data_IF_738008049614
#
_entry.id   IF_738008049614
#
_cell.length_a   1.000
_cell.length_b   1.000
_cell.length_c   1.000
_cell.angle_alpha   90.00
_cell.angle_beta   90.00
_cell.angle_gamma   90.00
#
_symmetry.space_group_name_H-M   'P 1'
#
loop_
_entity.id
_entity.type
_entity.pdbx_description
1 polymer ?
#
# COMPACT_ATOMS: atom_id res chain seq x y z
N UNK A 1 2.66 -28.79 -6.87
CA UNK A 1 2.37 -27.70 -7.98
C UNK A 1 1.27 -27.51 -7.85
N UNK A 2 0.65 -25.95 -7.05
CA UNK A 2 -0.66 -25.48 -7.50
C UNK A 2 -1.43 -24.85 -8.48
N UNK A 3 -2.29 -25.44 -9.40
CA UNK A 3 -2.81 -24.95 -10.48
C UNK A 3 -2.38 -23.35 -10.97
N UNK A 4 -1.93 -23.32 -12.46
CA UNK A 4 -2.66 -21.83 -12.80
C UNK A 4 -3.76 -22.12 -13.00
N UNK A 5 -4.53 -21.73 -12.43
CA UNK A 5 -6.03 -21.56 -12.34
C UNK A 5 -6.70 -20.42 -13.20
N UNK A 6 -5.86 -19.11 -13.20
CA UNK A 6 -6.13 -18.20 -13.56
C UNK A 6 -5.25 -17.71 -14.50
N UNK A 7 -5.57 -16.72 -15.67
CA UNK A 7 -4.95 -16.28 -16.87
C UNK A 7 -3.94 -15.31 -15.95
N UNK A 8 -2.84 -15.27 -16.80
CA UNK A 8 -1.80 -14.05 -16.58
C UNK A 8 -2.58 -12.71 -17.13
N UNK A 9 -3.18 -12.13 -17.58
CA UNK A 9 -4.00 -11.26 -17.96
C UNK A 9 -4.92 -11.05 -16.68
N UNK A 10 -5.95 -11.66 -16.50
CA UNK A 10 -6.79 -11.73 -15.07
C UNK A 10 -5.80 -11.53 -13.95
N UNK A 11 -4.89 -11.75 -13.35
CA UNK A 11 -3.74 -11.58 -12.54
C UNK A 11 -3.35 -10.80 -12.63
N UNK A 12 -2.80 -9.75 -13.71
CA UNK A 12 -2.61 -8.54 -13.71
C UNK A 12 -3.44 -7.74 -13.56
N UNK A 13 -4.44 -8.03 -14.52
CA UNK A 13 -5.68 -6.88 -13.88
C UNK A 13 -6.52 -6.53 -12.56
N UNK A 14 -6.63 -7.38 -11.82
CA UNK A 14 -6.68 -7.31 -10.51
C UNK A 14 -5.94 -6.65 -9.71
N UNK A 15 -4.57 -7.30 -9.91
CA UNK A 15 -2.77 -6.44 -9.26
C UNK A 15 -3.31 -5.29 -9.59
N UNK A 16 -3.43 -4.72 -10.96
CA UNK A 16 -3.69 -3.18 -11.48
C UNK A 16 -4.83 -2.75 -9.72
N UNK A 17 -5.64 -3.57 -10.53
CA UNK A 17 -6.77 -2.61 -9.73
C UNK A 17 -6.90 -2.38 -8.12
N UNK A 18 -6.37 -3.27 -7.49
CA UNK A 18 -5.62 -3.34 -6.13
C UNK A 18 -4.56 -2.04 -6.09
N UNK A 19 -3.69 -2.19 -7.01
CA UNK A 19 -2.44 -0.56 -6.99
C UNK A 19 -3.46 0.69 -7.18
N UNK A 20 -4.37 0.82 -7.87
CA UNK A 20 -5.00 2.28 -8.39
C UNK A 20 -5.84 2.14 -7.01
N UNK A 21 -6.74 1.60 -6.21
CA UNK A 21 -7.66 1.38 -5.49
C UNK A 21 -7.59 1.92 -4.26
N UNK A 22 -6.68 0.75 -3.64
CA UNK A 22 -6.40 0.42 -1.97
C UNK A 22 -6.12 1.44 -1.38
N UNK A 23 -5.62 2.62 -1.72
CA UNK A 23 -5.72 3.86 -1.09
C UNK A 23 -7.07 4.18 -0.43
N UNK A 24 -7.75 3.80 -1.09
CA UNK A 24 -9.67 4.77 -1.08
C UNK A 24 -10.08 3.81 0.27
N UNK A 25 -9.33 2.79 0.89
CA UNK A 25 -9.84 1.89 1.72
C UNK A 25 -9.06 2.12 3.07
N UNK A 26 -9.45 1.70 4.56
CA UNK A 26 -9.00 2.38 5.33
C UNK A 26 -7.18 1.44 5.68
N UNK A 27 -7.42 0.46 5.02
CA UNK A 27 -6.04 -0.29 5.22
C UNK A 27 -6.11 -1.20 3.69
N UNK A 28 -4.57 -1.66 3.47
CA UNK A 28 -4.31 -2.94 2.42
C UNK A 28 -5.20 -4.33 2.27
N UNK A 29 -5.35 -4.92 3.82
CA UNK A 29 -6.03 -5.78 3.97
C UNK A 29 -7.71 -5.46 3.99
N UNK A 30 -7.79 -4.52 3.93
CA UNK A 30 -9.64 -4.40 3.76
C UNK A 30 -9.60 -4.20 2.01
N UNK A 31 -9.23 -3.76 0.96
CA UNK A 31 -8.87 -3.38 -0.35
C UNK A 31 -8.49 -4.78 -0.50
N UNK A 32 -7.49 -5.69 -0.37
CA UNK A 32 -7.09 -6.98 -0.89
C UNK A 32 -8.58 -8.12 -0.35
N UNK A 33 -9.55 -7.89 0.44
CA UNK A 33 -10.67 -8.50 0.61
C UNK A 33 -11.71 -8.15 -0.14
N UNK A 34 -11.83 -6.81 -0.50
CA UNK A 34 -12.80 -6.46 -1.25
C UNK A 34 -12.88 -6.50 -2.84
N UNK A 35 -11.65 -6.19 -3.12
CA UNK A 35 -11.30 -6.46 -4.55
C UNK A 35 -11.11 -8.20 -4.82
N UNK A 36 -10.99 -8.83 -4.12
CA UNK A 36 -10.58 -10.62 -4.13
C UNK A 36 -12.10 -11.10 -4.60
N UNK A 37 -13.04 -10.63 -3.83
CA UNK A 37 -14.51 -11.04 -3.31
C UNK A 37 -15.23 -10.61 -4.68
N UNK A 38 -14.62 -9.34 -5.20
CA UNK A 38 -15.51 -9.26 -6.58
C UNK A 38 -15.03 -9.25 -7.47
N UNK A 39 -13.70 -10.16 -7.24
CA UNK A 39 -13.14 -11.05 -8.31
C UNK A 39 -13.28 -12.21 -8.49
N UNK A 40 -13.93 -13.17 -7.32
CA UNK A 40 -14.51 -14.49 -7.31
C UNK A 40 -13.35 -14.81 -6.74
N UNK A 41 -11.95 -14.49 -6.25
CA UNK A 41 -10.77 -15.23 -5.54
C UNK A 41 -10.55 -14.99 -4.19
N UNK A 42 -9.54 -16.13 -3.62
CA UNK A 42 -9.58 -15.86 -2.35
C UNK A 42 -8.47 -14.72 -1.73
N UNK A 43 -8.88 -13.84 -0.53
CA UNK A 43 -7.71 -12.84 -0.27
C UNK A 43 -6.24 -12.86 0.16
N UNK A 44 -6.28 -14.23 0.50
CA UNK A 44 -4.60 -14.68 0.40
C UNK A 44 -4.16 -14.97 -0.88
N UNK A 45 -5.07 -15.33 -2.08
CA UNK A 45 -4.34 -15.29 -3.29
C UNK A 45 -4.48 -13.99 -3.47
N UNK A 46 -5.09 -13.06 -3.76
CA UNK A 46 -4.46 -11.72 -4.05
C UNK A 46 -3.29 -10.76 -3.62
N UNK A 47 -3.27 -11.51 -2.13
CA UNK A 47 -2.16 -10.98 -1.32
C UNK A 47 -0.96 -11.40 -1.91
N UNK A 48 -1.01 -13.24 -1.93
CA UNK A 48 0.26 -13.82 -2.71
C UNK A 48 0.91 -13.32 -3.92
N UNK A 49 -0.51 -12.92 -4.32
CA UNK A 49 0.45 -12.36 -6.31
C UNK A 49 0.49 -10.93 -5.86
N UNK A 50 0.13 -9.69 -4.83
CA UNK A 50 0.83 -8.89 -4.75
C UNK A 50 1.93 -8.79 -3.68
N UNK A 51 2.37 -9.86 -3.08
CA UNK A 51 3.98 -10.20 -2.86
C UNK A 51 4.72 -10.40 -3.20
N UNK A 52 4.55 -10.98 -4.40
CA UNK A 52 5.19 -11.86 -5.55
C UNK A 52 5.63 -11.05 -6.72
N UNK A 53 4.58 -9.71 -6.76
CA UNK A 53 5.40 -8.81 -7.72
C UNK A 53 6.07 -7.48 -6.70
N UNK A 54 5.56 -7.77 -5.66
CA UNK A 54 6.43 -6.75 -4.44
C UNK A 54 5.78 -5.34 -4.64
N UNK A 55 4.40 -5.40 -4.63
CA UNK A 55 3.88 -4.06 -4.95
C UNK A 55 2.83 -4.47 -3.40
N UNK A 56 2.85 -5.22 -2.73
CA UNK A 56 2.14 -4.85 -1.30
C UNK A 56 2.15 -3.83 -0.12
N UNK A 57 1.54 -3.03 0.12
CA UNK A 57 1.84 -2.10 0.96
C UNK A 57 2.42 -2.01 1.99
N UNK A 58 3.69 -1.49 2.31
CA UNK A 58 3.97 -1.54 3.45
C UNK A 58 3.81 -1.56 4.86
N UNK A 59 3.62 -1.92 5.96
CA UNK A 59 3.06 -1.58 7.33
C UNK A 59 3.18 0.16 7.37
N UNK A 60 1.62 0.98 7.43
CA UNK A 60 1.76 2.34 7.97
C UNK A 60 2.33 2.61 9.03
N UNK A 61 2.28 1.87 10.17
CA UNK A 61 3.13 2.03 11.62
C UNK A 61 4.44 2.63 11.49
N UNK A 62 5.38 1.98 10.11
CA UNK A 62 6.22 2.03 10.10
C UNK A 62 6.62 3.84 9.09
N UNK A 63 5.89 3.99 8.23
CA UNK A 63 5.89 5.36 7.24
C UNK A 63 5.04 6.10 8.17
N UNK A 64 3.95 6.24 8.80
CA UNK A 64 3.92 7.37 10.38
C UNK A 64 4.88 8.00 10.95
N UNK A 65 5.99 6.83 11.32
CA UNK A 65 6.73 7.36 12.10
C UNK A 65 7.92 7.87 11.82
N UNK A 66 8.10 7.46 10.68
CA UNK A 66 9.32 8.03 9.46
C UNK A 66 8.52 9.50 9.24
N UNK A 67 7.28 9.92 8.59
CA UNK A 67 6.58 11.17 8.43
C UNK A 67 6.49 11.85 9.56
N UNK A 68 6.33 11.26 10.49
CA UNK A 68 6.58 12.08 11.74
C UNK A 68 7.58 12.56 12.88
N UNK A 69 8.75 11.70 12.10
CA UNK A 69 10.43 11.96 12.32
C UNK A 69 10.60 13.51 11.45
N UNK A 70 9.78 13.15 10.18
CA UNK A 70 10.49 14.11 9.43
C UNK A 70 9.64 15.72 9.38
N UNK A 71 8.29 14.97 9.93
CA UNK A 71 7.83 16.56 10.41
C UNK A 71 8.33 17.37 11.69
N UNK A 72 8.62 17.14 12.44
CA UNK A 72 9.52 17.41 13.76
C UNK A 72 10.83 18.10 13.29
N UNK A 73 11.52 17.32 12.29
CA UNK A 73 12.84 17.84 11.79
C UNK A 73 12.61 19.29 10.77
N UNK A 74 11.50 19.06 10.15
CA UNK A 74 11.47 20.51 8.98
C UNK A 74 10.48 21.49 10.26
N UNK A 75 10.06 21.35 11.01
CA UNK A 75 9.31 22.47 12.20
C UNK A 75 10.90 22.79 12.96
N UNK A 76 11.66 21.98 13.38
CA UNK A 76 12.88 22.52 13.93
C UNK A 76 13.89 23.41 13.03
N UNK A 77 13.66 23.47 11.81
CA UNK A 77 14.50 23.83 10.77
C UNK A 77 13.68 25.14 10.39
N UNK A 78 12.44 25.11 10.62
CA UNK A 78 11.79 25.98 9.95
C UNK A 78 11.82 27.33 11.17
N UNK A 79 11.69 26.77 12.55
CA UNK A 79 11.89 27.63 13.58
C UNK A 79 13.56 28.25 13.63
N UNK A 80 14.45 27.56 13.05
CA UNK A 80 15.77 27.94 13.40
C UNK A 80 16.30 29.23 12.71
N UNK A 81 15.71 29.14 10.77
CA UNK A 81 15.60 29.92 10.09
C UNK A 81 14.58 31.16 10.32
N UNK A 82 14.04 31.28 10.96
CA UNK A 82 13.13 32.50 11.44
C UNK A 82 14.10 33.54 12.44
N UNK A 83 14.33 32.79 13.30
CA UNK A 83 15.22 32.87 14.28
C UNK A 83 16.19 33.99 13.64
N UNK A 84 16.85 33.77 12.75
CA UNK A 84 18.13 34.11 11.73
C UNK A 84 17.69 35.14 10.99
N UNK A 85 16.48 35.31 10.45
CA UNK A 85 15.30 36.16 9.98
C UNK A 85 15.40 37.53 10.43
N UNK A 86 15.25 37.39 11.69
CA UNK A 86 15.54 38.60 12.71
C UNK A 86 16.62 39.32 12.95
#
# INVERSE_FOLDING_TARGET
MRAHRFSAEFRDEVIKEFITTWESYSHPTKAATTIACENGIGRSTLEGWLRQEGVWPAPRAGRILELEQEVRRLRAKVEELKKKAV
#
